data_IF_921737820607
#
_entry.id   IF_921737820607
#
_cell.length_a   1.000
_cell.length_b   1.000
_cell.length_c   1.000
_cell.angle_alpha   90.00
_cell.angle_beta   90.00
_cell.angle_gamma   90.00
#
_symmetry.space_group_name_H-M   'P 1'
#
loop_
_entity.id
_entity.type
_entity.pdbx_description
1 polymer ?
#
# COMPACT_ATOMS: atom_id res chain seq x y z
N UNK A 1 -13.60 2.63 24.38
CA UNK A 1 -12.85 2.83 23.40
C UNK A 1 -12.99 1.29 22.58
N UNK A 2 -13.60 0.92 21.51
CA UNK A 2 -13.60 -0.96 21.65
C UNK A 2 -11.97 -0.59 20.70
N UNK A 3 -11.56 -2.16 20.96
CA UNK A 3 -10.53 -2.09 20.48
C UNK A 3 -10.03 -1.54 18.87
N UNK A 4 -10.97 -2.29 18.45
CA UNK A 4 -11.20 -1.74 16.58
C UNK A 4 -11.09 -0.12 16.03
N UNK A 5 -11.84 0.70 17.29
CA UNK A 5 -11.61 2.24 17.23
C UNK A 5 -10.64 2.98 17.71
N UNK A 6 -9.76 2.07 18.22
CA UNK A 6 -8.68 2.52 18.76
C UNK A 6 -7.33 2.42 18.28
N UNK A 7 -7.65 0.91 16.75
CA UNK A 7 -6.44 0.96 15.89
C UNK A 7 -6.94 1.80 14.79
N UNK A 8 -8.21 1.95 14.46
CA UNK A 8 -8.32 3.36 13.23
C UNK A 8 -8.57 4.31 13.34
N UNK A 9 -7.97 4.97 14.98
CA UNK A 9 -7.94 6.24 15.37
C UNK A 9 -6.54 6.42 15.09
N UNK A 10 -6.02 5.53 15.61
CA UNK A 10 -4.23 5.82 14.91
C UNK A 10 -3.64 5.28 13.98
N UNK A 11 -4.89 5.01 13.24
CA UNK A 11 -4.57 4.54 11.58
C UNK A 11 -5.12 6.13 10.57
N UNK A 12 -5.75 6.36 11.30
CA UNK A 12 -6.50 7.86 10.78
C UNK A 12 -5.02 8.92 10.81
N UNK A 13 -4.82 8.74 12.07
CA UNK A 13 -3.16 9.83 12.37
C UNK A 13 -2.00 9.37 11.47
N UNK A 14 -1.67 8.23 11.36
CA UNK A 14 -0.81 8.04 10.20
C UNK A 14 -0.97 8.80 9.04
N UNK A 15 -2.17 7.75 8.45
CA UNK A 15 -2.72 7.93 6.86
C UNK A 15 -2.60 9.27 6.35
N UNK A 16 -3.25 10.09 7.37
CA UNK A 16 -3.86 11.47 7.42
C UNK A 16 -2.41 12.40 7.21
N UNK A 17 -1.35 12.19 7.02
CA UNK A 17 -0.23 12.66 6.75
C UNK A 17 0.00 13.42 5.96
N UNK A 18 0.24 14.11 4.98
CA UNK A 18 0.98 14.47 3.70
C UNK A 18 2.71 13.86 3.98
N UNK A 19 2.76 12.89 3.18
CA UNK A 19 3.87 12.41 3.17
C UNK A 19 5.07 13.11 2.57
N UNK A 20 4.64 14.45 1.58
CA UNK A 20 5.74 14.96 1.18
C UNK A 20 6.17 16.23 2.40
N UNK A 21 5.37 16.47 3.33
CA UNK A 21 5.84 17.16 4.10
C UNK A 21 7.09 16.90 5.10
N UNK A 22 8.25 17.68 5.07
CA UNK A 22 9.16 17.17 5.61
C UNK A 22 9.03 16.93 7.35
N UNK A 23 9.23 16.11 8.11
CA UNK A 23 9.20 15.75 9.73
C UNK A 23 10.62 16.44 10.11
N UNK A 24 10.29 16.94 11.61
CA UNK A 24 11.30 16.90 12.43
C UNK A 24 12.20 15.38 12.77
N UNK A 25 13.21 15.17 12.99
CA UNK A 25 13.77 14.19 13.36
C UNK A 25 12.96 13.45 15.13
N UNK A 26 12.22 14.01 15.95
CA UNK A 26 11.28 13.62 16.84
C UNK A 26 9.79 13.49 16.40
N UNK A 27 9.45 13.67 15.40
CA UNK A 27 8.34 13.45 14.90
C UNK A 27 8.74 12.51 13.83
N UNK A 28 9.64 12.50 13.30
CA UNK A 28 9.89 10.94 12.60
C UNK A 28 9.65 9.97 13.33
N UNK A 29 10.63 10.25 14.83
CA UNK A 29 10.75 9.41 15.28
C UNK A 29 9.24 8.88 16.30
N UNK A 30 8.53 9.13 16.41
CA UNK A 30 7.11 9.39 17.12
C UNK A 30 6.00 8.13 15.53
N UNK A 31 6.36 8.59 15.20
CA UNK A 31 5.96 8.16 13.18
C UNK A 31 6.24 6.08 13.34
N UNK A 32 7.55 6.71 13.12
CA UNK A 32 7.79 4.71 13.50
C UNK A 32 7.60 4.48 14.98
N UNK A 33 7.88 4.94 15.65
CA UNK A 33 7.42 3.90 16.84
C UNK A 33 5.84 4.13 17.07
N UNK A 34 4.41 4.68 16.37
CA UNK A 34 3.35 4.86 15.83
C UNK A 34 3.13 3.78 14.94
N UNK A 35 3.93 3.54 14.26
CA UNK A 35 3.71 2.43 12.93
C UNK A 35 3.78 0.97 13.61
N UNK A 36 5.33 0.86 14.24
CA UNK A 36 6.01 -0.15 14.96
C UNK A 36 4.79 -1.07 16.42
N UNK A 37 4.42 -0.05 17.29
CA UNK A 37 3.27 0.16 17.98
C UNK A 37 2.05 -0.37 17.48
N UNK A 38 1.10 0.01 16.65
CA UNK A 38 0.14 -0.77 16.20
C UNK A 38 0.40 -2.15 15.29
N UNK A 39 1.97 -2.65 14.70
CA UNK A 39 2.22 -3.90 14.43
C UNK A 39 1.70 -4.81 15.53
N UNK A 40 3.04 -4.29 17.04
CA UNK A 40 3.10 -4.91 18.33
C UNK A 40 1.73 -4.95 19.24
N UNK A 41 0.63 -4.54 18.90
CA UNK A 41 -0.32 -4.12 20.06
C UNK A 41 -1.63 -5.03 19.44
N UNK A 42 -1.71 -4.66 17.58
CA UNK A 42 -2.67 -5.56 17.35
C UNK A 42 -2.59 -6.38 16.55
N UNK A 43 -1.75 -7.02 16.08
CA UNK A 43 -0.77 -7.96 15.20
C UNK A 43 -0.88 -7.80 13.77
N UNK A 44 -0.01 -8.01 13.42
CA UNK A 44 0.26 -7.75 11.71
C UNK A 44 -1.07 -7.95 10.97
N UNK A 45 -1.70 -9.12 11.23
CA UNK A 45 -3.10 -9.60 9.94
C UNK A 45 -4.35 -8.35 10.28
N UNK A 46 -4.12 -8.32 11.81
CA UNK A 46 -5.40 -6.77 11.94
C UNK A 46 -5.00 -5.38 11.19
N UNK A 47 -3.81 -5.49 11.60
CA UNK A 47 -3.15 -3.82 11.07
C UNK A 47 -3.81 -4.18 9.38
N UNK A 48 -3.24 -5.11 9.09
CA UNK A 48 -3.21 -4.83 7.56
C UNK A 48 -4.24 -5.19 7.00
N UNK A 49 -5.42 -5.53 7.74
CA UNK A 49 -7.06 -5.60 7.23
C UNK A 49 -7.68 -3.93 7.19
N UNK A 50 -7.17 -3.37 8.75
CA UNK A 50 -7.55 -2.07 8.48
C UNK A 50 -6.61 -1.06 7.64
N UNK A 51 -5.79 -1.43 7.68
CA UNK A 51 -5.28 -0.22 6.81
C UNK A 51 -5.58 -0.20 5.39
N UNK A 52 -5.73 -1.48 4.90
CA UNK A 52 -6.17 -1.79 3.50
C UNK A 52 -7.57 -1.34 3.05
N UNK A 53 -8.66 -1.51 4.61
CA UNK A 53 -9.83 -1.11 4.75
C UNK A 53 -9.59 0.07 4.18
N UNK A 54 -9.04 1.13 4.70
CA UNK A 54 -8.58 2.54 5.32
C UNK A 54 -8.41 3.12 3.58
N UNK A 55 -7.19 2.13 3.01
CA UNK A 55 -7.01 2.42 1.45
C UNK A 55 -8.28 2.66 0.70
N UNK A 56 -9.21 1.59 0.57
CA UNK A 56 -10.37 1.36 -0.37
C UNK A 56 -11.41 2.73 0.02
N UNK A 57 -11.67 2.94 1.64
CA UNK A 57 -12.13 3.79 2.03
C UNK A 57 -12.62 5.06 1.68
N UNK A 58 -10.86 5.65 1.92
CA UNK A 58 -10.39 7.05 1.89
C UNK A 58 -9.45 7.65 1.04
N UNK A 59 -8.78 6.38 0.29
CA UNK A 59 -8.35 7.33 -0.97
C UNK A 59 -9.07 6.95 -2.14
N UNK A 60 -9.91 7.97 -2.32
CA UNK A 60 -10.55 8.32 -3.56
C UNK A 60 -9.93 8.79 -5.06
N UNK A 61 -8.63 9.30 -4.89
CA UNK A 61 -7.81 9.72 -6.14
C UNK A 61 -6.48 9.17 -6.09
N UNK A 62 -5.54 9.47 -7.26
CA UNK A 62 -4.36 9.26 -7.77
C UNK A 62 -3.49 9.73 -6.20
N UNK A 63 -3.52 10.55 -6.33
CA UNK A 63 -3.09 11.30 -4.98
C UNK A 63 -2.66 10.99 -3.70
N UNK A 64 -4.19 10.55 -3.28
CA UNK A 64 -4.17 10.00 -2.17
C UNK A 64 -3.81 8.56 -2.09
N UNK A 65 -4.03 7.92 -3.14
CA UNK A 65 -2.91 6.02 -3.16
C UNK A 65 -1.68 6.09 -3.26
N UNK A 66 -1.20 7.24 -3.66
CA UNK A 66 0.21 7.75 -3.56
C UNK A 66 0.67 8.29 -2.21
N UNK A 67 0.13 9.37 -1.95
CA UNK A 67 0.35 9.29 -0.56
C UNK A 67 0.58 8.40 0.75
N UNK A 68 -0.53 7.42 0.41
CA UNK A 68 -0.46 6.26 1.11
C UNK A 68 0.48 5.29 1.27
N UNK A 69 0.57 5.09 -0.32
CA UNK A 69 2.19 4.39 -0.59
C UNK A 69 3.16 4.68 -0.17
N UNK A 70 3.77 6.07 -0.22
CA UNK A 70 5.00 6.46 0.95
C UNK A 70 4.95 6.18 2.23
N UNK A 71 3.59 6.49 2.48
CA UNK A 71 3.56 6.21 4.01
C UNK A 71 3.53 4.67 4.90
N UNK A 72 3.19 3.96 3.74
CA UNK A 72 3.42 2.53 3.75
C UNK A 72 5.13 2.40 3.83
N UNK A 73 5.14 2.87 2.62
CA UNK A 73 6.83 2.46 2.37
C UNK A 73 7.55 2.66 4.03
N UNK A 74 7.06 4.05 4.49
CA UNK A 74 7.69 4.26 6.10
C UNK A 74 7.97 3.75 6.93
N UNK A 75 6.26 2.82 6.88
CA UNK A 75 6.36 2.24 8.13
C UNK A 75 6.75 0.68 8.11
N UNK A 76 7.64 0.22 7.53
CA UNK A 76 8.32 -0.70 7.00
C UNK A 76 7.18 -1.67 7.19
N UNK A 77 6.07 -1.82 6.96
CA UNK A 77 5.03 -2.79 6.65
C UNK A 77 5.04 -3.69 5.40
N UNK A 78 6.24 -3.16 4.84
CA UNK A 78 6.07 -4.29 3.65
C UNK A 78 7.07 -5.41 3.88
N UNK A 79 7.76 -5.27 4.81
CA UNK A 79 8.45 -6.66 5.28
C UNK A 79 7.16 -7.44 5.88
N UNK A 80 6.27 -7.48 6.17
CA UNK A 80 5.66 -8.60 6.74
C UNK A 80 4.51 -9.31 5.57
N UNK A 81 4.59 -10.42 5.49
CA UNK A 81 3.71 -11.23 4.59
C UNK A 81 2.45 -10.59 4.39
N UNK A 82 1.92 -10.61 2.92
CA UNK A 82 0.69 -10.57 3.43
C UNK A 82 -0.12 -12.09 1.65
N UNK A 83 -1.46 -12.28 2.34
CA UNK A 83 -2.08 -13.21 1.53
C UNK A 83 -2.51 -13.16 0.53
N UNK A 84 -2.78 -12.00 0.30
CA UNK A 84 -3.23 -11.59 -0.92
C UNK A 84 -2.41 -10.33 -1.38
N UNK A 85 -1.24 -9.76 -2.18
CA UNK A 85 -0.45 -9.20 -2.08
C UNK A 85 -0.95 -8.79 -3.54
N UNK A 86 -1.21 -9.44 -4.52
CA UNK A 86 -1.80 -8.51 -5.84
C UNK A 86 -3.07 -7.98 -5.79
N UNK A 87 -3.96 -8.66 -4.75
CA UNK A 87 -5.28 -7.47 -4.67
C UNK A 87 -4.85 -6.61 -3.82
N UNK A 88 -3.55 -5.92 -2.68
CA UNK A 88 -3.23 -5.07 -2.33
C UNK A 88 -2.56 -4.06 -3.24
N UNK A 89 -1.95 -4.14 -3.88
CA UNK A 89 -1.08 -3.69 -5.05
C UNK A 89 -1.65 -3.39 -5.99
N UNK A 90 -2.45 -4.21 -6.67
CA UNK A 90 -3.48 -3.87 -8.02
C UNK A 90 -4.70 -2.84 -7.56
N UNK A 91 -4.82 -2.27 -6.12
CA UNK A 91 -5.51 -1.04 -6.45
C UNK A 91 -4.89 -0.29 -6.29
N UNK A 92 -3.98 0.03 -5.86
CA UNK A 92 -2.97 1.38 -6.19
C UNK A 92 -3.04 1.49 -7.78
N UNK A 93 -2.59 0.45 -8.53
CA UNK A 93 -2.51 0.89 -10.17
C UNK A 93 -4.14 1.03 -11.18
N UNK A 94 -5.07 0.23 -9.82
CA UNK A 94 -6.04 0.71 -10.51
C UNK A 94 -6.22 1.99 -10.20
N UNK A 95 -6.30 2.48 -9.29
CA UNK A 95 -6.65 4.72 -9.00
C UNK A 95 -5.47 5.22 -9.62
N UNK A 96 -4.51 4.86 -9.87
CA UNK A 96 -3.43 5.56 -10.89
C UNK A 96 -3.93 5.45 -12.39
N UNK A 97 -4.78 4.67 -12.93
CA UNK A 97 -5.54 4.07 -14.18
C UNK A 97 -4.21 3.60 -14.53
N UNK A 98 -2.98 2.82 -14.18
CA UNK A 98 -1.87 2.28 -14.62
C UNK A 98 -0.95 3.66 -15.14
N UNK A 99 -1.21 4.94 -14.78
CA UNK A 99 -0.34 5.56 -15.19
C UNK A 99 0.64 6.04 -14.43
N UNK A 100 1.70 5.14 -14.59
CA UNK A 100 2.73 5.31 -13.74
C UNK A 100 3.74 6.45 -14.37
N UNK A 101 4.02 6.53 -15.49
CA UNK A 101 4.28 8.22 -15.32
C UNK A 101 3.70 9.03 -15.17
N UNK A 102 2.92 9.14 -14.80
CA UNK A 102 2.01 10.90 -14.62
C UNK A 102 2.50 10.46 -12.84
N UNK A 103 2.12 9.54 -12.09
CA UNK A 103 2.07 8.92 -11.06
C UNK A 103 2.92 9.15 -9.79
N UNK A 104 3.92 7.78 -10.50
CA UNK A 104 5.15 7.69 -9.61
C UNK A 104 6.47 7.51 -10.43
N UNK A 105 6.71 8.62 -11.67
CA UNK A 105 7.53 8.59 -11.97
C UNK A 105 9.20 9.18 -11.19
N UNK A 106 9.10 10.16 -10.31
CA UNK A 106 10.10 10.37 -9.53
C UNK A 106 10.41 9.62 -8.56
N UNK A 107 9.79 8.65 -7.91
CA UNK A 107 10.16 7.78 -7.06
C UNK A 107 10.43 6.31 -6.69
N UNK A 108 9.30 5.73 -8.02
CA UNK A 108 9.48 4.64 -8.55
C UNK A 108 9.14 3.90 -7.17
N UNK A 109 7.69 4.42 -6.49
CA UNK A 109 7.42 3.85 -5.05
C UNK A 109 6.47 2.85 -5.04
N UNK A 110 5.82 2.56 -5.96
CA UNK A 110 4.55 1.37 -6.28
C UNK A 110 5.62 0.53 -6.87
N UNK A 111 6.75 0.21 -7.79
CA UNK A 111 7.66 -0.45 -8.44
C UNK A 111 8.55 -1.38 -6.93
N UNK A 112 8.91 -0.26 -6.01
CA UNK A 112 9.60 -0.62 -4.95
C UNK A 112 8.58 -1.58 -4.05
N UNK A 113 7.35 -1.22 -3.77
CA UNK A 113 6.50 -1.66 -2.88
C UNK A 113 6.20 -3.07 -3.83
N UNK A 114 6.11 -3.06 -4.89
CA UNK A 114 5.40 -4.21 -5.57
C UNK A 114 6.50 -5.42 -5.96
N UNK A 115 8.01 -5.26 -6.11
CA UNK A 115 8.73 -5.82 -5.82
C UNK A 115 9.01 -6.67 -4.29
N UNK A 116 8.73 -5.63 -3.64
CA UNK A 116 9.23 -6.15 -2.34
C UNK A 116 8.38 -6.89 -1.67
N UNK A 117 6.88 -6.68 -1.66
CA UNK A 117 5.56 -7.13 -1.25
C UNK A 117 5.77 -8.10 -1.76
N UNK A 118 5.55 -8.46 -2.93
CA UNK A 118 5.53 -9.48 -4.12
C UNK A 118 6.38 -10.99 -3.63
N UNK A 119 7.93 -10.85 -3.25
CA UNK A 119 8.84 -11.23 -3.45
C UNK A 119 8.99 -11.73 -2.09
N UNK A 120 8.58 -10.84 -0.78
CA UNK A 120 8.22 -11.40 0.33
C UNK A 120 6.80 -12.13 0.60
N UNK A 121 5.91 -12.30 -0.10
CA UNK A 121 4.68 -12.86 -0.34
C UNK A 121 5.21 -14.79 -1.28
N UNK A 122 6.49 -14.99 -1.52
CA UNK A 122 6.97 -15.80 -2.33
C UNK A 122 6.85 -16.09 -3.98
N UNK A 123 6.25 -14.33 -4.22
CA UNK A 123 6.26 -14.55 -5.93
C UNK A 123 7.70 -14.09 -6.63
N UNK A 124 8.72 -15.33 -6.75
CA UNK A 124 9.75 -14.67 -7.57
C UNK A 124 10.07 -14.34 -8.43
N UNK A 125 9.28 -13.94 -9.61
CA UNK A 125 8.99 -13.37 -10.89
C UNK A 125 9.78 -11.44 -10.20
N UNK A 126 9.25 -11.16 -9.17
CA UNK A 126 9.05 -10.37 -9.21
C UNK A 126 10.38 -9.90 -7.91
N UNK A 127 11.34 -10.98 -8.15
CA UNK A 127 12.51 -10.40 -7.11
C UNK A 127 13.75 -10.34 -8.34
N UNK A 128 13.98 -9.38 -8.39
CA UNK A 128 15.17 -8.34 -9.24
C UNK A 128 16.97 -9.20 -9.50
N UNK A 129 16.53 -10.33 -8.40
CA UNK A 129 18.04 -10.90 -8.74
C UNK A 129 17.38 -12.30 -9.94
N UNK A 130 16.45 -12.31 -9.77
CA UNK A 130 15.85 -13.65 -10.65
C UNK A 130 15.54 -13.30 -11.91
N UNK A 131 14.32 -12.05 -11.93
CA UNK A 131 14.38 -11.35 -13.32
C UNK A 131 14.40 -9.78 -13.17
N UNK A 132 15.62 -9.21 -13.74
CA UNK A 132 16.57 -8.14 -13.50
C UNK A 132 15.23 -7.05 -14.33
N UNK A 133 14.75 -7.58 -15.44
CA UNK A 133 13.45 -6.59 -16.39
C UNK A 133 12.04 -6.46 -15.88
N UNK A 134 11.64 -7.20 -14.13
CA UNK A 134 10.13 -7.44 -13.88
C UNK A 134 9.77 -5.86 -13.83
N UNK A 135 8.66 -5.15 -14.05
CA UNK A 135 8.07 -4.21 -14.38
C UNK A 135 6.36 -4.82 -13.69
N UNK A 136 5.86 -4.47 -12.94
CA UNK A 136 4.16 -4.35 -12.43
C UNK A 136 3.23 -4.90 -13.36
N UNK A 137 3.91 -3.40 -14.33
CA UNK A 137 2.37 -2.98 -15.51
C UNK A 137 2.74 -4.63 -16.08
N UNK A 138 3.51 -4.87 -16.71
CA UNK A 138 3.55 -6.19 -17.32
C UNK A 138 3.19 -7.54 -16.67
N UNK A 139 3.41 -7.42 -15.45
CA UNK A 139 2.75 -8.79 -14.80
C UNK A 139 1.42 -9.38 -15.19
N UNK A 140 0.81 -10.24 -15.70
CA UNK A 140 -0.15 -10.81 -15.57
C UNK A 140 -1.02 -10.74 -14.88
N UNK A 141 -0.93 -11.41 -12.94
CA UNK A 141 -1.31 -11.10 -12.10
C UNK A 141 -1.98 -9.62 -11.76
N UNK A 142 -1.21 -9.04 -11.98
CA UNK A 142 -1.19 -7.48 -11.30
C UNK A 142 -2.26 -7.07 -12.35
N UNK A 143 -1.98 -7.57 -13.89
CA UNK A 143 -2.96 -6.47 -15.12
C UNK A 143 -4.65 -7.45 -14.45
N UNK A 144 -4.35 -8.47 -14.04
CA UNK A 144 -5.77 -9.22 -13.58
C UNK A 144 -6.20 -8.47 -12.55
N UNK A 145 -5.06 -8.28 -11.06
CA UNK A 145 -5.82 -7.48 -9.72
C UNK A 145 -6.62 -5.76 -10.63
N UNK A 146 -6.29 -5.53 -11.25
CA UNK A 146 -6.88 -4.41 -11.88
C UNK A 146 -7.87 -4.39 -12.61
N UNK A 147 -7.72 -5.33 -13.36
CA UNK A 147 -9.07 -5.90 -14.28
C UNK A 147 -10.35 -6.30 -13.08
N UNK A 148 -10.39 -6.90 -12.17
CA UNK A 148 -11.52 -7.34 -10.80
C UNK A 148 -11.72 -6.07 -10.19
N UNK A 149 -10.89 -4.72 -9.68
CA UNK A 149 -11.43 -3.79 -9.46
C UNK A 149 -12.46 -3.15 -10.71
N UNK A 150 -11.87 -3.43 -11.79
CA UNK A 150 -12.25 -2.18 -12.67
C UNK A 150 -14.20 -2.70 -13.19
N UNK A 151 -14.09 -4.01 -12.94
CA UNK A 151 -15.27 -5.07 -13.38
C UNK A 151 -16.09 -5.00 -12.08
N UNK A 152 -15.46 -5.28 -10.71
CA UNK A 152 -16.55 -4.44 -9.71
C UNK A 152 -17.22 -3.38 -9.60
N UNK A 153 -15.81 -2.23 -9.70
CA UNK A 153 -16.98 -0.63 -9.76
C UNK A 153 -18.35 -0.58 -11.21
N UNK A 154 -17.64 -1.41 -12.28
CA UNK A 154 -18.46 -1.14 -13.57
C UNK A 154 -19.96 -1.99 -12.99
N UNK A 155 -20.12 -2.86 -12.24
CA UNK A 155 -21.47 -3.77 -11.87
C UNK A 155 -21.61 -3.31 -10.26
N UNK A 156 -21.00 -2.52 -9.49
CA UNK A 156 -21.40 -1.35 -8.52
C UNK A 156 -23.19 -0.32 -8.79
N UNK A 157 -22.59 -0.25 -10.64
CA UNK A 157 -23.26 0.96 -11.07
C UNK A 157 -24.20 0.97 -11.82
N UNK A 158 -24.27 -0.47 -12.36
CA UNK A 158 -25.47 -1.04 -12.80
C UNK A 158 -26.96 -1.44 -11.77
#
# INVERSE_FOLDING_TARGET
MSFHEELNQKLNVFFNRDWSVELSEQEEEKMEELAAGLVKDFGWDTVFHAAFKYLKENCRTPESVMNFAHLYWESWWWNHPIKEPYRFMGYFYYRIGMDVEEYDSDQDILDSLSCSILTKSGYKQADLYEDPYYIPERDPLMIQAVEEYINNEKNRNH
#
